data_IF_508729274967
#
_entry.id   IF_508729274967
#
_cell.length_a   1.000
_cell.length_b   1.000
_cell.length_c   1.000
_cell.angle_alpha   90.00
_cell.angle_beta   90.00
_cell.angle_gamma   90.00
#
_symmetry.space_group_name_H-M   'P 1'
#
loop_
_entity.id
_entity.type
_entity.pdbx_description
1 polymer ?
#
# COMPACT_ATOMS: atom_id res chain seq x y z
N UNK A 1 -13.02 16.44 -22.28
CA UNK A 1 -13.41 14.38 -22.19
C UNK A 1 -12.32 13.73 -22.80
N UNK A 2 -11.65 13.44 -22.06
CA UNK A 2 -10.62 12.93 -22.28
C UNK A 2 -10.74 11.13 -21.98
N UNK A 3 -10.37 10.29 -22.53
CA UNK A 3 -11.04 8.98 -22.41
C UNK A 3 -10.09 7.84 -21.27
N UNK A 4 -9.00 8.85 -21.04
CA UNK A 4 -8.57 8.26 -19.80
C UNK A 4 -9.40 8.69 -18.43
N UNK A 5 -10.57 9.19 -17.79
CA UNK A 5 -11.49 10.22 -16.70
C UNK A 5 -12.44 9.24 -16.83
N UNK A 6 -13.27 9.12 -18.36
CA UNK A 6 -14.48 8.49 -18.42
C UNK A 6 -14.66 7.11 -18.37
N UNK A 7 -13.18 6.42 -18.03
CA UNK A 7 -13.25 4.94 -17.57
C UNK A 7 -13.31 5.28 -15.61
N UNK A 8 -13.28 6.36 -14.90
CA UNK A 8 -13.60 6.27 -13.57
C UNK A 8 -15.31 6.83 -12.94
N UNK A 9 -15.42 5.80 -12.23
CA UNK A 9 -16.93 5.76 -11.67
C UNK A 9 -16.62 8.04 -10.91
N UNK A 10 -15.66 7.91 -10.02
CA UNK A 10 -15.74 9.23 -9.42
C UNK A 10 -14.22 9.89 -9.89
N UNK A 11 -14.09 10.86 -9.19
CA UNK A 11 -13.06 11.63 -9.37
C UNK A 11 -11.72 11.39 -8.11
N UNK A 12 -11.65 10.73 -7.76
CA UNK A 12 -10.63 10.04 -6.39
C UNK A 12 -10.21 8.56 -6.89
N UNK A 13 -11.61 8.13 -7.52
CA UNK A 13 -10.78 6.64 -8.08
C UNK A 13 -9.43 6.43 -8.40
N UNK A 14 -9.01 7.11 -9.75
CA UNK A 14 -7.22 7.25 -9.63
C UNK A 14 -6.61 7.52 -8.53
N UNK A 15 -7.12 8.19 -7.97
CA UNK A 15 -5.98 8.21 -6.59
C UNK A 15 -6.18 7.88 -5.58
N UNK A 16 -7.28 6.87 -5.31
CA UNK A 16 -7.28 5.73 -4.30
C UNK A 16 -6.59 4.41 -4.83
N UNK A 17 -6.51 4.31 -5.98
CA UNK A 17 -6.01 3.29 -6.74
C UNK A 17 -4.53 3.64 -6.51
N UNK A 18 -3.96 4.55 -7.14
CA UNK A 18 -2.55 5.11 -7.03
C UNK A 18 -2.30 5.01 -5.75
N UNK A 19 -2.68 5.49 -4.70
CA UNK A 19 -2.38 5.52 -3.51
C UNK A 19 -2.37 4.21 -2.90
N UNK A 20 -3.29 2.94 -3.13
CA UNK A 20 -3.71 2.20 -2.67
C UNK A 20 -1.87 1.06 -3.24
N UNK A 21 -1.76 1.20 -4.48
CA UNK A 21 -0.58 0.34 -5.16
C UNK A 21 0.61 0.47 -4.63
N UNK A 22 0.56 2.34 -4.38
CA UNK A 22 1.98 3.07 -4.30
C UNK A 22 2.10 2.06 -2.40
N UNK A 23 1.42 2.47 -1.79
CA UNK A 23 1.30 1.42 -0.31
C UNK A 23 2.01 0.15 -0.57
N UNK A 24 1.60 -0.50 -1.42
CA UNK A 24 1.49 -2.20 -1.40
C UNK A 24 3.22 -2.07 -2.03
N UNK A 25 3.94 -0.99 -2.84
CA UNK A 25 4.92 -1.09 -3.53
C UNK A 25 5.79 -0.87 -2.35
N UNK A 26 5.78 0.06 -1.58
CA UNK A 26 6.59 0.68 -0.18
C UNK A 26 6.76 -0.22 0.77
N UNK A 27 5.90 -1.05 0.83
CA UNK A 27 6.14 -2.15 1.91
C UNK A 27 6.62 -3.69 1.71
N UNK A 28 6.30 -4.01 -0.11
CA UNK A 28 7.32 -4.51 -1.21
C UNK A 28 8.76 -4.36 -1.15
N UNK A 29 9.20 -3.05 -1.00
CA UNK A 29 10.84 -2.35 -1.04
C UNK A 29 11.33 -2.16 0.49
N UNK A 30 10.04 -2.34 1.31
CA UNK A 30 10.72 -2.30 2.77
C UNK A 30 11.23 -3.68 3.27
N UNK A 31 10.35 -4.64 2.77
CA UNK A 31 10.52 -6.27 2.52
C UNK A 31 12.52 -6.46 2.37
N UNK A 32 12.00 -5.83 0.59
CA UNK A 32 13.75 -5.74 0.10
C UNK A 32 14.55 -5.47 0.75
N UNK A 33 14.64 -4.33 1.43
CA UNK A 33 15.31 -3.54 1.82
C UNK A 33 15.64 -4.18 3.65
N UNK A 34 15.07 -5.48 4.28
CA UNK A 34 15.27 -6.05 4.85
C UNK A 34 15.87 -5.08 6.23
N UNK A 35 14.95 -4.05 6.72
CA UNK A 35 15.89 -3.00 7.64
C UNK A 35 16.18 -3.79 9.15
N UNK A 36 15.22 -5.30 9.70
CA UNK A 36 15.36 -5.98 10.76
C UNK A 36 16.60 -6.86 10.62
N UNK A 37 17.73 -6.79 9.39
CA UNK A 37 18.78 -7.15 9.56
C UNK A 37 19.75 -6.30 9.85
N UNK A 38 19.45 -5.30 10.35
CA UNK A 38 20.84 -4.48 10.82
C UNK A 38 20.68 -3.89 12.37
N UNK A 39 19.20 -4.30 13.01
CA UNK A 39 19.33 -4.02 14.45
C UNK A 39 18.92 -5.39 15.21
N UNK A 40 19.54 -5.81 16.40
CA UNK A 40 20.06 -6.89 17.82
C UNK A 40 18.73 -6.84 17.73
N UNK A 41 17.04 -6.57 17.18
CA UNK A 41 15.92 -6.84 18.42
C UNK A 41 14.70 -7.30 17.93
N UNK A 42 14.95 -8.50 18.20
CA UNK A 42 13.53 -9.56 17.99
C UNK A 42 12.42 -8.43 18.09
N UNK A 43 12.06 -7.84 19.39
CA UNK A 43 10.80 -7.14 19.33
C UNK A 43 10.45 -6.68 18.10
N UNK A 44 11.73 -5.59 17.53
CA UNK A 44 11.57 -4.28 16.80
C UNK A 44 11.48 -5.07 15.57
N UNK A 45 12.09 -6.01 15.34
CA UNK A 45 11.77 -6.94 13.96
C UNK A 45 10.22 -7.59 14.15
N UNK A 46 9.73 -8.13 14.46
CA UNK A 46 8.66 -8.06 14.95
C UNK A 46 7.39 -7.15 14.73
N UNK A 47 7.78 -6.31 15.41
CA UNK A 47 6.77 -4.89 14.93
C UNK A 47 6.84 -4.09 13.51
N UNK A 48 8.20 -4.21 13.22
CA UNK A 48 8.14 -3.89 11.24
C UNK A 48 7.26 -4.72 10.71
N UNK A 49 7.72 -6.26 10.76
CA UNK A 49 7.00 -6.68 10.04
C UNK A 49 5.38 -7.04 10.07
N UNK A 50 4.69 -6.46 11.57
CA UNK A 50 3.58 -6.31 11.57
C UNK A 50 3.46 -4.93 10.89
N UNK A 51 3.65 -3.91 11.13
CA UNK A 51 3.66 -2.39 10.39
C UNK A 51 3.79 -3.25 8.57
N UNK A 52 4.55 -3.39 7.90
CA UNK A 52 4.78 -3.65 6.49
C UNK A 52 3.33 -4.57 6.29
N UNK A 53 2.84 -5.92 7.35
CA UNK A 53 1.57 -6.51 7.14
C UNK A 53 -0.32 -5.67 7.08
N UNK A 54 0.53 -4.15 7.75
CA UNK A 54 -0.61 -3.66 7.93
C UNK A 54 -0.82 -2.65 7.02
N UNK A 55 0.44 -2.32 6.62
CA UNK A 55 0.91 -0.65 5.50
C UNK A 55 0.54 -1.84 4.07
N UNK A 56 0.28 -2.73 4.01
CA UNK A 56 -0.07 -3.68 2.87
C UNK A 56 -1.93 -4.12 2.45
N UNK A 57 -1.88 -4.10 3.68
CA UNK A 57 -3.64 -4.43 3.99
C UNK A 57 -4.13 -2.99 3.60
N UNK A 58 -3.85 -1.97 4.57
CA UNK A 58 -4.49 -0.62 4.26
C UNK A 58 -4.43 -0.58 2.39
N UNK A 59 -2.78 -0.61 1.77
CA UNK A 59 -3.11 -0.52 0.40
C UNK A 59 -3.77 -1.56 -0.26
N UNK A 60 -4.12 -2.29 0.14
CA UNK A 60 -5.27 -3.45 -0.75
C UNK A 60 -6.85 -3.06 -0.31
N UNK A 61 -6.91 -2.26 0.89
CA UNK A 61 -8.26 -1.79 0.88
C UNK A 61 -8.55 -0.81 0.44
N UNK A 62 -7.88 0.34 -0.02
CA UNK A 62 -7.48 1.63 -0.51
C UNK A 62 -8.47 0.96 -1.87
N UNK A 63 -7.24 0.39 -2.43
CA UNK A 63 -8.15 -0.56 -3.49
C UNK A 63 -8.96 -0.96 -4.12
N UNK A 64 -8.77 -2.01 -2.79
CA UNK A 64 -10.64 -2.63 -3.19
C UNK A 64 -11.96 -1.78 -2.41
N UNK A 65 -11.83 -0.79 -1.17
CA UNK A 65 -12.87 0.53 -1.16
C UNK A 65 -13.55 1.04 -2.26
N UNK A 66 -12.31 1.93 -3.45
CA UNK A 66 -12.80 2.71 -4.98
C UNK A 66 -13.05 2.03 -5.78
N UNK A 67 -12.93 0.78 -5.66
CA UNK A 67 -13.48 0.14 -6.90
C UNK A 67 -15.09 -0.78 -6.66
N UNK A 68 -15.21 -0.24 -5.10
CA UNK A 68 -16.44 -1.40 -4.57
C UNK A 68 -18.00 -0.21 -4.51
N UNK A 69 -17.45 1.24 -4.35
CA UNK A 69 -17.89 2.60 -4.19
C UNK A 69 -18.11 2.61 -5.83
#
# INVERSE_FOLDING_TARGET
>A
MNGFTDRFSDRLEPLGVAAGVFLVVMSLLTVVGMPWATNGSIAVSILQLLGIVGTVAIGVGLVWLVRTE
#
